data_IF_952292022793
#
_entry.id   IF_952292022793
#
_cell.length_a   1.000
_cell.length_b   1.000
_cell.length_c   1.000
_cell.angle_alpha   90.00
_cell.angle_beta   90.00
_cell.angle_gamma   90.00
#
_symmetry.space_group_name_H-M   'P 1'
#
loop_
_entity.id
_entity.type
_entity.pdbx_description
1 polymer ?
#
# COMPACT_ATOMS: atom_id res chain seq x y z
N UNK A 1 -1.68 -1.31 -14.92
CA UNK A 1 -0.80 -1.30 -13.91
C UNK A 1 -0.86 -1.47 -12.84
N UNK A 2 -1.30 -2.40 -11.83
CA UNK A 2 -1.83 -2.17 -10.76
C UNK A 2 -1.24 -2.16 -9.68
N UNK A 3 0.15 -2.75 -9.51
CA UNK A 3 1.11 -2.74 -7.99
C UNK A 3 2.17 -1.72 -8.31
N UNK A 4 2.81 -1.67 -9.67
CA UNK A 4 4.13 -0.58 -9.73
C UNK A 4 3.51 0.60 -10.81
N UNK A 5 2.13 1.00 -11.19
CA UNK A 5 1.77 1.39 -12.09
C UNK A 5 1.41 3.36 -11.02
N UNK A 6 2.60 4.02 -11.37
CA UNK A 6 2.36 5.81 -11.07
C UNK A 6 1.71 6.20 -11.43
N UNK A 7 0.77 7.30 -10.56
CA UNK A 7 -0.42 8.26 -11.39
C UNK A 7 -0.63 8.78 -9.71
N UNK A 8 -0.49 10.30 -9.82
CA UNK A 8 -1.08 11.36 -9.16
C UNK A 8 -2.26 11.19 -8.66
N UNK A 9 -2.47 11.99 -7.73
CA UNK A 9 -3.87 12.15 -7.13
C UNK A 9 -4.63 10.72 -6.34
N UNK A 10 -3.84 9.97 -5.83
CA UNK A 10 -4.78 9.03 -5.37
C UNK A 10 -3.68 8.93 -3.78
N UNK A 11 -4.03 8.49 -2.45
CA UNK A 11 -4.22 8.26 -1.38
C UNK A 11 -4.98 7.22 -0.65
N UNK A 12 -4.28 6.13 0.20
CA UNK A 12 -4.44 5.10 0.75
C UNK A 12 -4.75 5.71 1.83
N UNK A 13 -5.82 5.57 2.99
CA UNK A 13 -6.17 5.17 4.19
C UNK A 13 -6.50 4.55 5.08
N UNK A 14 -6.10 4.08 6.33
CA UNK A 14 -6.73 3.01 7.14
C UNK A 14 -7.79 3.77 8.17
N UNK A 15 -8.79 3.00 8.32
CA UNK A 15 -9.54 3.89 9.40
C UNK A 15 -9.97 2.42 9.83
N UNK A 16 -11.21 2.53 10.91
CA UNK A 16 -11.97 1.58 11.72
C UNK A 16 -13.06 0.92 10.96
N UNK A 17 -13.71 -0.22 10.87
CA UNK A 17 -14.82 -0.41 9.97
C UNK A 17 -16.18 0.11 10.39
N UNK A 18 -16.48 0.64 11.60
CA UNK A 18 -17.60 1.38 11.86
C UNK A 18 -17.30 2.59 11.70
N UNK A 19 -16.51 3.47 10.64
CA UNK A 19 -16.11 4.48 9.91
C UNK A 19 -16.59 4.53 8.97
N UNK A 20 -16.83 3.52 7.85
CA UNK A 20 -16.73 3.36 6.38
C UNK A 20 -18.25 3.91 5.99
N UNK A 21 -19.09 3.92 6.68
CA UNK A 21 -20.44 4.75 5.93
C UNK A 21 -19.59 6.19 5.64
N UNK A 22 -19.57 7.52 6.78
CA UNK A 22 -18.72 8.04 6.93
C UNK A 22 -17.77 8.51 5.66
N UNK A 23 -17.01 7.73 5.56
CA UNK A 23 -15.63 7.30 4.33
C UNK A 23 -17.09 7.68 3.17
N UNK A 24 -17.42 6.76 3.00
CA UNK A 24 -18.53 6.59 1.82
C UNK A 24 -19.61 8.05 1.19
N UNK A 25 -19.76 8.91 2.40
CA UNK A 25 -20.33 9.86 2.13
C UNK A 25 -19.76 10.88 1.69
N UNK A 26 -18.42 11.27 2.28
CA UNK A 26 -17.65 12.42 2.32
C UNK A 26 -16.87 11.79 0.02
N UNK A 27 -16.43 10.85 0.35
CA UNK A 27 -16.04 10.78 -1.05
C UNK A 27 -17.11 10.68 -2.02
N UNK A 28 -18.53 10.63 -1.67
CA UNK A 28 -19.77 10.55 -2.81
C UNK A 28 -20.16 12.49 -3.34
N UNK A 29 -19.91 13.14 -1.87
CA UNK A 29 -19.91 14.41 -1.86
C UNK A 29 -18.99 15.59 -2.63
N UNK A 30 -17.78 14.55 -2.57
CA UNK A 30 -16.73 15.21 -3.79
C UNK A 30 -16.44 14.40 -4.83
N UNK A 31 -17.45 13.66 -5.24
CA UNK A 31 -17.29 12.63 -6.35
C UNK A 31 -16.06 11.98 -6.38
N UNK A 32 -15.48 11.47 -5.32
CA UNK A 32 -14.19 10.73 -5.51
C UNK A 32 -14.25 9.85 -5.26
N UNK A 33 -13.91 8.78 -6.52
CA UNK A 33 -13.63 7.33 -6.46
C UNK A 33 -12.96 6.85 -5.31
N UNK A 34 -13.50 5.74 -4.67
CA UNK A 34 -12.74 4.78 -3.82
C UNK A 34 -13.11 3.32 -4.28
N UNK A 35 -12.66 2.43 -3.55
CA UNK A 35 -12.63 1.16 -3.29
C UNK A 35 -11.82 0.62 -2.00
N UNK A 36 -12.37 -0.62 -1.57
CA UNK A 36 -11.45 -1.24 -0.42
C UNK A 36 -10.35 -2.16 -1.28
N UNK A 37 -9.12 -2.14 -0.39
CA UNK A 37 -8.15 -3.21 -1.20
C UNK A 37 -7.76 -4.02 0.04
N UNK A 38 -8.65 -4.38 1.18
CA UNK A 38 -7.71 -4.81 2.49
C UNK A 38 -7.75 -4.22 3.84
N UNK A 39 -7.21 -5.13 4.50
CA UNK A 39 -6.95 -4.79 5.94
C UNK A 39 -5.57 -4.55 6.74
N UNK A 40 -5.23 -4.27 7.73
CA UNK A 40 -3.99 -3.70 7.91
C UNK A 40 -3.86 -5.01 9.41
N UNK A 41 -2.93 -5.09 9.79
CA UNK A 41 -2.07 -6.41 10.94
C UNK A 41 -1.46 -7.31 10.05
N UNK A 42 -0.60 -8.19 11.22
CA UNK A 42 -0.01 -8.90 11.05
C UNK A 42 1.38 -9.01 10.32
N UNK A 43 2.27 -9.65 9.93
CA UNK A 43 3.94 -9.17 9.83
C UNK A 43 4.29 -9.16 8.52
N UNK A 44 3.14 -9.47 7.83
CA UNK A 44 3.25 -9.47 6.33
C UNK A 44 2.24 -9.32 5.40
N UNK A 45 3.17 -8.57 4.19
CA UNK A 45 2.16 -7.99 3.28
C UNK A 45 1.71 -8.86 2.32
N UNK A 46 0.72 -9.07 2.08
CA UNK A 46 0.12 -10.34 1.00
C UNK A 46 -1.33 -9.56 -0.12
N UNK A 47 -1.03 -9.59 -0.98
CA UNK A 47 -1.99 -9.58 -2.58
C UNK A 47 -2.38 -10.57 -2.96
N UNK A 48 -3.75 -11.64 -3.17
CA UNK A 48 -4.00 -12.71 -2.89
C UNK A 48 -3.17 -13.69 -3.38
N UNK A 49 -2.79 -14.04 -4.29
CA UNK A 49 -1.81 -15.18 -4.74
C UNK A 49 -0.60 -14.61 -4.88
N UNK A 50 -0.95 -13.44 -5.48
CA UNK A 50 0.55 -12.75 -6.51
C UNK A 50 1.65 -12.24 -5.77
N UNK A 51 1.55 -12.42 -4.16
CA UNK A 51 2.51 -11.29 -3.21
C UNK A 51 2.50 -11.94 -1.70
N UNK A 52 3.11 -12.40 -1.26
CA UNK A 52 3.24 -12.78 0.18
C UNK A 52 4.82 -12.28 0.40
N UNK A 53 5.19 -10.95 1.50
CA UNK A 53 6.32 -10.70 1.86
C UNK A 53 6.43 -10.50 3.01
N UNK A 54 7.16 -10.57 4.03
CA UNK A 54 7.49 -10.03 5.63
C UNK A 54 7.92 -8.74 5.06
N UNK A 55 7.13 -8.03 6.21
CA UNK A 55 7.08 -6.65 6.45
C UNK A 55 8.63 -6.42 6.65
N UNK A 56 9.20 -7.29 7.90
CA UNK A 56 10.58 -7.28 7.68
C UNK A 56 11.86 -7.32 6.50
N UNK A 57 11.31 -7.86 5.65
CA UNK A 57 12.27 -8.47 4.22
C UNK A 57 12.30 -6.55 3.58
N UNK A 58 11.16 -6.32 3.78
CA UNK A 58 10.54 -4.94 3.08
C UNK A 58 11.28 -3.83 3.62
N UNK A 59 11.40 -3.77 4.65
CA UNK A 59 12.21 -2.63 5.62
C UNK A 59 13.23 -2.70 5.40
N UNK A 60 13.80 -4.15 5.04
CA UNK A 60 15.66 -4.33 4.92
C UNK A 60 15.88 -4.20 3.78
N UNK A 61 15.23 -4.40 2.47
CA UNK A 61 14.98 -3.56 1.27
C UNK A 61 15.22 -2.25 0.64
N UNK A 62 14.21 -1.76 1.53
CA UNK A 62 13.85 -0.27 1.67
C UNK A 62 15.03 0.57 1.79
N UNK A 63 15.36 0.26 2.99
CA UNK A 63 16.57 0.74 4.12
C UNK A 63 17.95 0.62 3.59
N UNK A 64 18.37 -0.41 2.51
CA UNK A 64 19.49 -0.67 2.54
C UNK A 64 19.46 -0.46 0.75
N UNK A 65 18.42 0.07 0.00
CA UNK A 65 18.31 -0.08 -1.28
C UNK A 65 18.91 0.78 -2.11
N UNK A 66 19.41 2.04 -1.55
CA UNK A 66 20.34 2.87 -2.01
C UNK A 66 21.57 2.50 -1.59
N UNK A 67 22.28 1.81 -0.50
CA UNK A 67 23.76 1.13 -0.33
C UNK A 67 23.78 0.18 -1.27
N UNK A 68 22.38 -0.61 -1.63
CA UNK A 68 22.84 -1.91 -2.48
C UNK A 68 22.90 -1.35 -4.19
N UNK A 69 22.19 -0.14 -4.34
CA UNK A 69 22.08 0.16 -5.58
C UNK A 69 23.64 0.59 -6.13
N UNK A 70 24.12 1.23 -5.04
CA UNK A 70 25.64 1.94 -5.29
C UNK A 70 26.89 0.97 -4.93
N UNK A 71 26.62 -0.38 -4.83
CA UNK A 71 27.86 -1.23 -4.51
C UNK A 71 28.38 -1.72 -5.87
N UNK A 72 29.51 -1.38 -5.94
CA UNK A 72 30.24 -1.51 -7.10
C UNK A 72 30.08 -3.28 -7.77
N UNK A 73 29.88 -3.57 -9.14
CA UNK A 73 29.85 -5.22 -9.17
C UNK A 73 30.67 -5.77 -9.32
N UNK A 74 31.74 -6.19 -7.97
CA UNK A 74 32.86 -7.66 -8.39
C UNK A 74 33.05 -8.29 -9.26
#
# INVERSE_FOLDING_TARGET
AAFFGERQSRIVISLPRTQMSHLSEMCAAENAPWCEIGTVGGDSLTAGTMLSVSIDTVKKAWKNGLETALRPAS
#
